data_IF_601262742999
#
_entry.id   IF_601262742999
#
_cell.length_a   1.000
_cell.length_b   1.000
_cell.length_c   1.000
_cell.angle_alpha   90.00
_cell.angle_beta   90.00
_cell.angle_gamma   90.00
#
_symmetry.space_group_name_H-M   'P 1'
#
loop_
_entity.id
_entity.type
_entity.pdbx_description
1 polymer ?
#
# COMPACT_ATOMS: atom_id res chain seq x y z
N UNK A 1 15.71 -2.57 8.25
CA UNK A 1 14.72 -2.69 8.40
C UNK A 1 13.73 -2.06 7.57
N UNK A 2 14.38 -0.90 6.85
CA UNK A 2 13.58 0.02 5.87
C UNK A 2 12.98 -0.42 5.08
N UNK A 3 13.68 -1.25 3.78
CA UNK A 3 12.82 -1.86 2.92
C UNK A 3 11.54 -3.10 3.12
N UNK A 4 11.42 -3.98 4.31
CA UNK A 4 10.00 -4.35 4.85
C UNK A 4 9.31 -3.55 5.52
N UNK A 5 9.82 -2.27 5.63
CA UNK A 5 8.64 -1.75 6.17
C UNK A 5 8.24 -1.07 5.23
N UNK A 6 8.55 -0.65 4.15
CA UNK A 6 8.50 0.17 2.65
C UNK A 6 7.05 -0.72 2.01
N UNK A 7 7.57 -2.37 1.78
CA UNK A 7 7.15 -3.55 1.30
C UNK A 7 5.69 -3.68 1.81
N UNK A 8 5.81 -3.68 3.04
CA UNK A 8 4.39 -3.45 4.02
C UNK A 8 3.52 -2.34 3.77
N UNK A 9 3.65 -1.30 3.68
CA UNK A 9 3.04 -0.01 3.53
C UNK A 9 2.74 -0.26 1.82
N UNK A 10 3.57 -0.64 1.01
CA UNK A 10 3.07 -0.65 -0.19
C UNK A 10 2.07 -1.83 -0.56
N UNK A 11 1.76 -2.94 0.31
CA UNK A 11 0.94 -3.59 0.34
C UNK A 11 -0.31 -3.54 1.01
N UNK A 12 -0.60 -2.30 1.86
CA UNK A 12 -1.61 -2.01 2.44
C UNK A 12 -2.20 -1.33 1.81
N UNK A 13 -1.47 0.20 1.19
CA UNK A 13 -1.43 1.19 -0.22
C UNK A 13 -2.54 0.42 -1.10
N UNK A 14 -2.37 -0.70 -1.66
CA UNK A 14 -2.95 -1.05 -2.41
C UNK A 14 -4.02 -2.05 -1.96
N UNK A 15 -4.11 -2.57 -0.83
CA UNK A 15 -5.11 -3.01 -0.33
C UNK A 15 -6.62 -1.84 -0.30
N UNK A 16 -6.14 -0.54 0.22
CA UNK A 16 -6.63 0.52 0.76
C UNK A 16 -7.27 0.94 -0.37
N UNK A 17 -6.30 1.23 -1.55
CA UNK A 17 -6.95 1.69 -2.91
C UNK A 17 -7.76 0.86 -3.37
N UNK A 18 -7.75 -0.63 -3.53
CA UNK A 18 -9.01 -1.44 -3.80
C UNK A 18 -10.40 -1.30 -3.10
N UNK A 19 -10.32 -0.90 -2.02
CA UNK A 19 -11.49 -0.56 -1.13
C UNK A 19 -12.06 0.51 -1.86
N UNK A 20 -11.56 2.08 -2.00
CA UNK A 20 -11.78 3.25 -2.37
C UNK A 20 -12.55 2.74 -3.82
N UNK A 21 -11.65 2.07 -4.72
CA UNK A 21 -12.14 2.01 -5.93
C UNK A 21 -13.49 1.54 -6.24
N UNK A 22 -13.57 0.53 -4.87
CA UNK A 22 -15.22 -0.40 -4.78
C UNK A 22 -16.56 0.72 -4.25
N UNK A 23 -15.91 1.71 -3.37
CA UNK A 23 -16.43 2.40 -2.90
C UNK A 23 -17.14 3.54 -3.44
N UNK A 24 -15.86 4.30 -4.24
CA UNK A 24 -16.37 5.64 -4.68
C UNK A 24 -15.70 5.66 -6.18
N UNK A 25 -16.36 6.25 -6.67
CA UNK A 25 -16.34 7.01 -8.07
C UNK A 25 -14.68 6.87 -8.71
N UNK A 26 -14.04 6.37 -9.28
CA UNK A 26 -12.49 6.69 -9.51
C UNK A 26 -12.49 7.96 -10.29
N UNK A 27 -11.36 8.83 -9.50
CA UNK A 27 -11.30 9.90 -10.35
C UNK A 27 -9.52 9.96 -11.04
N UNK A 28 -9.43 10.92 -11.81
CA UNK A 28 -8.31 11.05 -12.52
C UNK A 28 -6.56 11.24 -11.83
N UNK A 29 -6.81 12.14 -10.87
CA UNK A 29 -5.70 12.10 -9.46
C UNK A 29 -5.40 10.76 -8.23
N UNK A 30 -6.28 9.85 -8.39
CA UNK A 30 -6.20 8.94 -8.58
C UNK A 30 -5.27 7.79 -8.91
N UNK A 31 -5.87 7.56 -10.16
CA UNK A 31 -5.04 7.06 -11.34
C UNK A 31 -3.72 7.15 -11.42
N UNK A 32 -2.87 8.46 -11.64
CA UNK A 32 -2.13 9.20 -11.68
C UNK A 32 -1.22 8.86 -10.26
N UNK A 33 -1.92 8.71 -9.34
CA UNK A 33 -1.00 8.33 -7.62
C UNK A 33 -0.82 6.91 -7.88
N UNK A 34 -1.79 6.12 -7.99
CA UNK A 34 -1.83 4.69 -7.93
C UNK A 34 -0.57 4.29 -9.36
N UNK A 35 -0.52 5.07 -10.01
CA UNK A 35 0.62 4.62 -11.18
C UNK A 35 1.80 4.69 -10.41
N UNK A 36 1.98 5.78 -10.20
CA UNK A 36 3.10 6.27 -9.15
C UNK A 36 3.93 5.60 -8.45
N UNK A 37 3.08 5.46 -7.23
CA UNK A 37 3.27 4.74 -6.39
C UNK A 37 3.41 3.21 -6.97
N UNK A 38 2.52 2.52 -7.81
CA UNK A 38 3.21 0.99 -8.84
C UNK A 38 4.66 1.38 -9.26
N UNK A 39 4.71 2.75 -9.67
CA UNK A 39 6.39 2.44 -10.32
C UNK A 39 7.10 2.25 -9.08
N UNK A 40 7.00 3.03 -8.02
CA UNK A 40 8.39 2.56 -6.85
C UNK A 40 7.91 1.46 -5.92
N UNK A 41 6.90 1.07 -5.94
CA UNK A 41 6.78 -0.70 -5.32
C UNK A 41 7.78 -1.93 -6.59
N UNK A 42 7.95 -1.26 -7.77
CA UNK A 42 8.34 -2.10 -8.27
C UNK A 42 9.88 -2.04 -8.44
N UNK A 43 10.62 -0.40 -7.90
CA UNK A 43 11.92 -0.24 -8.11
C UNK A 43 11.98 -1.07 -6.52
N UNK A 44 11.06 -0.91 -5.62
CA UNK A 44 11.32 -1.45 -4.30
C UNK A 44 11.55 -3.44 -4.41
N UNK A 45 10.85 -3.69 -5.70
CA UNK A 45 10.75 -5.30 -5.69
C UNK A 45 12.41 -5.43 -6.52
N UNK A 46 12.40 -4.53 -7.00
CA UNK A 46 14.32 -4.40 -7.93
C UNK A 46 15.21 -4.33 -6.88
N UNK A 47 14.78 -3.47 -5.98
CA UNK A 47 15.92 -3.46 -5.09
C UNK A 47 15.84 -4.43 -3.98
N UNK A 48 14.86 -5.08 -3.91
CA UNK A 48 14.88 -6.32 -2.77
C UNK A 48 15.36 -7.60 -3.16
N UNK A 49 15.26 -7.74 -4.59
CA UNK A 49 15.84 -8.93 -5.51
C UNK A 49 17.53 -8.73 -5.85
N UNK A 50 18.10 -7.76 -5.73
CA UNK A 50 19.29 -7.35 -5.70
C UNK A 50 19.94 -7.47 -4.42
N UNK A 51 19.34 -6.67 -3.38
CA UNK A 51 20.23 -6.63 -2.19
C UNK A 51 20.14 -7.61 -1.15
N UNK A 52 18.70 -9.03 -1.36
CA UNK A 52 18.20 -9.37 -0.39
C UNK A 52 18.59 -11.03 -1.09
N UNK A 53 18.45 -11.73 -0.15
CA UNK A 53 17.85 -13.13 -0.58
C UNK A 53 16.41 -13.71 -1.13
N UNK A 54 16.32 -13.64 -2.60
CA UNK A 54 15.30 -13.74 -2.84
C UNK A 54 13.90 -14.33 -2.38
N UNK A 55 14.02 -15.41 -2.10
CA UNK A 55 13.71 -16.35 -0.67
C UNK A 55 12.71 -15.70 0.03
N UNK A 56 13.81 -15.12 0.93
CA UNK A 56 13.02 -13.75 2.01
C UNK A 56 12.32 -12.98 1.61
N UNK A 57 12.43 -12.28 0.64
CA UNK A 57 12.15 -10.94 -0.03
C UNK A 57 10.58 -11.88 -0.76
N UNK A 58 10.11 -13.31 -1.10
CA UNK A 58 9.19 -13.79 -1.42
C UNK A 58 8.06 -14.46 -0.25
N UNK A 59 8.71 -14.79 0.67
CA UNK A 59 8.01 -15.50 1.75
C UNK A 59 7.47 -13.86 2.76
N UNK A 60 8.17 -12.83 3.07
CA UNK A 60 7.98 -12.35 3.23
C UNK A 60 6.97 -10.81 3.23
N UNK A 61 6.88 -11.04 1.24
CA UNK A 61 5.82 -10.56 0.40
C UNK A 61 4.73 -11.14 0.88
N UNK A 62 4.35 -12.47 0.90
CA UNK A 62 3.23 -13.37 1.13
C UNK A 62 2.77 -12.84 2.46
N UNK A 63 3.44 -13.11 3.51
CA UNK A 63 2.74 -12.78 4.96
C UNK A 63 2.46 -11.75 4.85
N UNK A 64 3.54 -10.41 4.17
CA UNK A 64 2.87 -9.05 4.49
C UNK A 64 1.73 -8.97 3.30
N UNK A 65 1.39 -9.19 2.27
CA UNK A 65 0.21 -9.46 1.62
C UNK A 65 -1.51 -10.10 2.56
N UNK A 66 -1.09 -10.69 3.46
CA UNK A 66 -1.88 -11.98 3.87
C UNK A 66 -2.19 -10.56 5.46
N UNK A 67 -0.86 -10.27 6.14
CA UNK A 67 -1.40 -9.31 6.92
C UNK A 67 -2.14 -8.12 6.73
N UNK A 68 -1.70 -7.15 5.79
CA UNK A 68 -2.53 -6.26 4.93
C UNK A 68 -4.10 -6.50 4.55
N UNK A 69 -4.11 -7.79 4.00
CA UNK A 69 -5.26 -8.04 3.77
C UNK A 69 -6.61 -8.18 4.93
N UNK A 70 -5.83 -8.82 6.33
CA UNK A 70 -6.46 -8.79 7.77
C UNK A 70 -6.80 -7.56 8.04
N UNK A 71 -6.05 -6.67 8.11
CA UNK A 71 -5.61 -5.39 8.28
C UNK A 71 -7.16 -4.74 7.61
N UNK A 72 -6.84 -4.39 6.74
CA UNK A 72 -7.99 -3.79 6.03
C UNK A 72 -9.20 -4.19 6.13
N UNK A 73 -9.44 -5.89 6.09
CA UNK A 73 -10.67 -6.34 6.15
C UNK A 73 -11.10 -5.81 8.23
N UNK A 74 -10.04 -5.69 8.86
CA UNK A 74 -10.93 -5.30 10.27
C UNK A 74 -11.12 -3.76 10.10
N UNK A 75 -10.60 -2.88 9.56
CA UNK A 75 -10.80 -1.88 9.54
C UNK A 75 -12.00 -1.71 8.83
N UNK A 76 -12.88 -2.57 7.61
CA UNK A 76 -13.52 -2.08 6.83
C UNK A 76 -14.61 -3.07 8.04
N UNK A 77 -14.29 -3.84 8.62
CA UNK A 77 -15.44 -4.11 9.56
C UNK A 77 -15.85 -2.99 11.24
N UNK A 78 -14.87 -2.45 11.51
CA UNK A 78 -14.68 -1.64 12.09
C UNK A 78 -15.27 -0.38 11.63
N UNK A 79 -15.22 0.24 10.08
CA UNK A 79 -16.29 1.47 9.78
C UNK A 79 -17.76 0.91 9.21
N UNK A 80 -17.40 -0.26 9.15
CA UNK A 80 -18.88 -0.70 8.60
C UNK A 80 -19.83 -0.78 9.47
N UNK A 81 -21.20 -0.07 10.50
CA UNK A 81 -21.65 -0.74 10.98
C UNK A 81 -22.63 -0.86 10.26
N UNK A 82 -23.65 -2.03 10.07
CA UNK A 82 -24.99 -2.08 9.35
C UNK A 82 -24.65 -2.08 8.11
N UNK A 83 -23.59 -2.58 7.71
CA UNK A 83 -23.46 -2.01 5.77
C UNK A 83 -23.79 -0.81 5.95
N UNK A 84 -23.66 0.41 6.37
CA UNK A 84 -23.55 1.88 6.18
C UNK A 84 -22.04 2.31 6.35
N UNK A 85 -21.22 2.96 5.72
CA UNK A 85 -20.07 3.64 6.04
C UNK A 85 -20.05 4.76 7.31
N UNK A 86 -19.24 4.78 8.35
CA UNK A 86 -19.29 5.51 9.68
C UNK A 86 -18.55 6.56 9.24
N UNK A 87 -17.67 6.79 8.45
CA UNK A 87 -16.83 7.52 7.80
C UNK A 87 -16.74 6.94 5.93
N UNK A 88 -16.41 8.66 5.81
CA UNK A 88 -16.49 8.57 3.99
C UNK A 88 -14.94 8.55 3.91
N UNK A 89 -15.30 7.14 2.80
CA UNK A 89 -14.03 6.48 2.45
C UNK A 89 -12.66 7.36 2.12
N UNK A 90 -12.91 8.08 1.64
CA UNK A 90 -12.41 9.76 1.56
C UNK A 90 -11.51 9.97 2.22
N UNK A 91 -11.50 9.94 3.82
CA UNK A 91 -10.56 10.14 4.83
C UNK A 91 -9.54 9.52 4.98
N UNK A 92 -9.99 7.54 4.66
CA UNK A 92 -8.71 6.82 4.66
C UNK A 92 -7.91 7.05 3.01
N UNK A 93 -8.75 7.25 2.18
CA UNK A 93 -7.89 7.51 1.06
C UNK A 93 -6.52 8.99 0.50
N UNK A 94 -7.52 9.96 1.89
CA UNK A 94 -6.20 11.06 2.33
C UNK A 94 -5.10 10.53 2.81
N UNK A 95 -5.39 9.42 3.44
CA UNK A 95 -4.12 8.73 4.30
C UNK A 95 -3.54 8.25 3.25
N UNK A 96 -4.50 7.86 2.22
CA UNK A 96 -2.93 7.03 1.35
C UNK A 96 -2.23 7.67 0.38
N UNK A 97 -2.65 8.86 0.37
CA UNK A 97 -1.47 9.67 -0.56
C UNK A 97 -0.03 9.82 0.18
N UNK A 98 -0.63 10.14 1.59
CA UNK A 98 0.59 10.25 2.86
C UNK A 98 1.33 8.89 2.75
N UNK A 99 1.01 7.45 2.83
CA UNK A 99 1.45 6.22 2.46
C UNK A 99 2.57 6.58 1.31
N UNK A 100 1.69 6.41 -0.07
CA UNK A 100 2.31 6.72 -1.10
C UNK A 100 3.44 7.55 -1.29
N UNK A 101 3.45 8.73 -0.33
CA UNK A 101 4.49 9.59 -0.74
C UNK A 101 5.96 8.67 0.45
N UNK A 102 5.48 8.08 1.32
CA UNK A 102 6.28 7.13 2.27
C UNK A 102 6.65 6.43 1.80
N UNK A 103 6.36 5.57 1.03
CA UNK A 103 6.98 4.47 0.19
C UNK A 103 8.00 4.91 -0.63
N UNK A 104 8.01 6.16 -1.42
CA UNK A 104 8.59 6.84 -2.68
C UNK A 104 10.00 7.47 -1.73
N UNK A 105 9.00 7.48 -0.63
CA UNK A 105 10.62 8.41 0.04
C UNK A 105 11.89 7.66 0.77
N UNK A 106 11.12 6.51 1.23
CA UNK A 106 11.91 5.80 1.54
C UNK A 106 12.78 4.69 0.20
N UNK A 107 12.31 4.47 -0.96
CA UNK A 107 12.35 3.91 -1.87
C UNK A 107 13.58 4.88 -2.07
N UNK A 108 13.58 6.07 -2.42
CA UNK A 108 14.37 7.06 -3.01
C UNK A 108 16.34 7.00 -1.86
N UNK A 109 15.51 6.82 -0.73
CA UNK A 109 16.66 6.54 0.45
C UNK A 109 16.88 4.96 0.46
N UNK A 110 16.72 4.12 -0.06
CA UNK A 110 17.46 2.62 -0.56
C UNK A 110 18.22 2.64 -1.61
N UNK A 111 17.81 3.30 -2.87
CA UNK A 111 19.02 3.56 -3.40
C UNK A 111 19.63 4.61 -2.92
N UNK A 112 19.81 5.41 -2.52
CA UNK A 112 21.18 6.14 -2.28
C UNK A 112 20.94 7.32 -2.78
N UNK A 113 19.76 8.01 -3.59
CA UNK A 113 19.81 9.29 -3.74
C UNK A 113 19.22 10.18 -3.08
#
# INVERSE_FOLDING_TARGET
>A
MLFYLALFFAFLYFKIARVYKKEEKSNLNMLIQNVIVLAAVIALFVYGFMHKPWYIVLLVSFVFFIMASLLVSTVQLGIFVDGKPILKVSHLYKMSAFLGMFIAFIDVTLWGV
#
